data_IF_825835401578
#
_entry.id   IF_825835401578
#
_cell.length_a   1.000
_cell.length_b   1.000
_cell.length_c   1.000
_cell.angle_alpha   90.00
_cell.angle_beta   90.00
_cell.angle_gamma   90.00
#
_symmetry.space_group_name_H-M   'P 1'
#
loop_
_entity.id
_entity.type
_entity.pdbx_description
1 polymer ?
#
# COMPACT_ATOMS: atom_id res chain seq x y z
N UNK A 1 29.29 30.50 -13.49
CA UNK A 1 28.27 30.53 -12.91
C UNK A 1 27.02 30.25 -13.48
N UNK A 2 26.36 28.83 -13.40
CA UNK A 2 25.45 28.03 -13.77
C UNK A 2 25.53 27.85 -15.04
N UNK A 3 26.53 26.69 -14.87
CA UNK A 3 26.95 25.88 -16.03
C UNK A 3 25.43 24.85 -16.42
N UNK A 4 25.64 24.28 -15.10
CA UNK A 4 24.62 23.00 -14.93
C UNK A 4 22.79 23.09 -15.25
N UNK A 5 23.07 24.22 -13.75
CA UNK A 5 21.04 24.53 -13.46
C UNK A 5 21.14 26.21 -13.78
N UNK A 6 20.47 26.91 -14.38
CA UNK A 6 20.09 28.11 -14.10
C UNK A 6 19.13 28.94 -13.34
N UNK A 7 19.07 29.70 -12.39
CA UNK A 7 18.33 30.30 -12.05
C UNK A 7 16.48 30.41 -13.00
N UNK A 8 15.57 29.75 -12.79
CA UNK A 8 14.29 29.48 -13.17
C UNK A 8 14.63 28.31 -13.89
N UNK A 9 15.17 27.83 -14.39
CA UNK A 9 14.99 26.57 -15.37
C UNK A 9 14.39 25.52 -14.17
N UNK A 10 13.16 24.58 -15.14
CA UNK A 10 12.93 23.49 -13.99
C UNK A 10 13.88 22.66 -13.90
N UNK A 11 13.72 22.00 -13.02
CA UNK A 11 14.93 21.39 -12.46
C UNK A 11 14.11 19.45 -12.65
N UNK A 12 12.99 19.37 -12.27
CA UNK A 12 12.15 18.49 -12.45
C UNK A 12 10.61 18.62 -12.85
N UNK A 13 9.89 17.66 -13.61
CA UNK A 13 8.72 17.79 -13.94
C UNK A 13 8.36 17.40 -12.96
N UNK A 14 6.23 17.90 -12.88
CA UNK A 14 5.64 17.22 -12.17
C UNK A 14 5.28 15.80 -12.29
N UNK A 15 5.36 14.81 -11.10
CA UNK A 15 5.13 13.25 -10.94
C UNK A 15 6.55 13.08 -11.50
N UNK A 16 7.60 13.53 -11.62
CA UNK A 16 9.24 12.77 -11.04
C UNK A 16 9.10 12.23 -10.08
N UNK A 17 9.88 11.07 -10.09
CA UNK A 17 9.96 9.70 -9.22
C UNK A 17 11.00 10.34 -8.64
N UNK A 18 11.39 10.73 -7.42
CA UNK A 18 12.72 11.40 -6.62
C UNK A 18 13.68 10.21 -5.98
N UNK A 19 15.24 10.10 -6.88
CA UNK A 19 15.72 9.01 -6.71
C UNK A 19 17.21 9.40 -5.79
N UNK A 20 17.90 9.18 -5.12
CA UNK A 20 18.88 9.60 -4.02
C UNK A 20 19.63 10.67 -4.87
N UNK A 21 20.00 10.50 -6.19
CA UNK A 21 20.45 11.70 -6.92
C UNK A 21 19.89 13.15 -6.89
N UNK A 22 19.09 12.98 -7.11
CA UNK A 22 17.83 13.74 -7.38
C UNK A 22 17.35 14.58 -6.04
N UNK A 23 17.57 13.75 -4.75
CA UNK A 23 17.67 14.61 -3.72
C UNK A 23 19.08 15.70 -3.74
N UNK A 24 20.14 14.84 -3.78
CA UNK A 24 21.41 15.45 -3.94
C UNK A 24 21.34 16.84 -4.59
N UNK A 25 20.85 16.85 -5.75
CA UNK A 25 20.40 17.75 -6.21
C UNK A 25 19.65 18.90 -5.99
N UNK A 26 18.80 18.89 -5.44
CA UNK A 26 17.79 19.52 -4.96
C UNK A 26 17.97 20.49 -3.59
N UNK A 27 19.17 19.39 -2.41
CA UNK A 27 20.01 19.67 -1.81
C UNK A 27 21.28 20.94 -2.54
N UNK A 28 21.65 20.79 -3.61
CA UNK A 28 23.13 21.80 -4.23
C UNK A 28 22.67 23.06 -4.68
N UNK A 29 21.12 23.16 -4.56
CA UNK A 29 20.05 24.43 -5.22
C UNK A 29 19.52 25.38 -3.96
N UNK A 30 19.98 24.49 -2.41
CA UNK A 30 19.43 25.05 -1.26
C UNK A 30 18.18 24.51 -0.83
N UNK A 31 17.59 23.36 -1.50
CA UNK A 31 16.19 23.19 -1.20
C UNK A 31 16.22 22.33 -0.15
N UNK A 32 15.86 22.45 0.86
CA UNK A 32 16.13 21.66 2.10
C UNK A 32 14.69 21.19 2.16
N UNK A 33 13.09 21.32 1.67
CA UNK A 33 12.11 20.72 1.70
C UNK A 33 11.86 21.46 0.39
N UNK A 34 10.82 19.91 -0.25
CA UNK A 34 10.35 20.07 -1.49
C UNK A 34 8.95 19.41 -1.36
N UNK A 35 7.90 20.07 -1.64
CA UNK A 35 6.86 19.54 -2.00
C UNK A 35 6.43 18.35 -2.72
N UNK A 36 5.88 16.95 -2.44
CA UNK A 36 5.33 16.08 -2.97
C UNK A 36 4.33 15.15 -2.75
N UNK A 37 3.67 14.29 -3.93
CA UNK A 37 2.65 14.12 -3.67
C UNK A 37 2.33 12.94 -2.36
N UNK A 38 1.29 12.68 -1.48
CA UNK A 38 1.25 11.75 -0.14
C UNK A 38 1.19 10.45 -0.86
N UNK A 39 1.42 9.35 -0.12
CA UNK A 39 1.54 8.28 -0.64
C UNK A 39 -0.10 8.06 -0.25
N UNK A 40 -0.59 6.93 -1.33
CA UNK A 40 -1.61 6.74 -1.23
C UNK A 40 -1.64 5.54 0.23
N UNK A 41 -3.09 5.77 0.89
CA UNK A 41 -3.26 4.80 1.78
C UNK A 41 -3.93 3.77 1.39
N UNK A 42 -3.90 2.24 1.18
CA UNK A 42 -4.63 0.65 0.84
C UNK A 42 -4.96 0.23 1.96
N UNK A 43 -6.39 -0.27 2.18
CA UNK A 43 -7.07 -1.09 3.01
C UNK A 43 -7.00 -2.45 2.21
N UNK A 44 -6.60 -3.28 2.86
CA UNK A 44 -6.54 -4.88 1.97
C UNK A 44 -7.42 -5.87 3.02
N UNK A 45 -8.73 -6.00 2.80
CA UNK A 45 -9.23 -6.81 3.49
C UNK A 45 -9.34 -8.10 3.23
N UNK A 46 -9.23 -9.38 3.92
CA UNK A 46 -9.28 -10.60 3.01
C UNK A 46 -10.34 -11.01 3.70
N UNK A 47 -11.18 -11.70 2.89
CA UNK A 47 -12.20 -12.47 3.36
C UNK A 47 -12.09 -13.93 3.40
N UNK A 48 -12.81 -14.87 3.87
CA UNK A 48 -12.50 -16.22 3.28
C UNK A 48 -13.22 -16.94 4.60
N UNK A 49 -14.15 -17.81 4.75
CA UNK A 49 -13.90 -18.64 5.65
C UNK A 49 -13.48 -20.11 6.32
N UNK A 50 -12.57 -20.32 5.62
CA UNK A 50 -11.61 -21.25 5.21
C UNK A 50 -10.24 -20.61 5.41
N UNK A 51 -10.17 -19.34 5.66
CA UNK A 51 -9.19 -18.38 6.10
C UNK A 51 -8.67 -18.96 7.49
N UNK A 52 -7.32 -18.84 8.02
CA UNK A 52 -6.35 -19.01 9.66
C UNK A 52 -5.54 -17.79 9.54
N UNK A 53 -5.38 -16.92 10.44
CA UNK A 53 -4.26 -16.00 10.63
C UNK A 53 -3.31 -16.88 10.49
N UNK A 54 -2.27 -16.06 10.07
CA UNK A 54 -0.65 -16.25 9.74
C UNK A 54 -0.01 -15.79 11.28
N UNK A 55 -0.89 -15.60 12.39
CA UNK A 55 0.29 -15.34 13.55
C UNK A 55 -0.07 -16.59 14.12
N UNK A 56 -0.53 -17.95 13.79
CA UNK A 56 0.18 -19.25 14.16
C UNK A 56 1.35 -19.85 13.38
N UNK A 57 1.65 -18.60 12.84
CA UNK A 57 3.48 -19.77 11.81
C UNK A 57 3.83 -20.66 12.48
N UNK A 58 4.17 -21.99 11.59
CA UNK A 58 4.66 -22.92 12.68
C UNK A 58 4.03 -24.16 12.86
N UNK A 59 1.98 -23.80 12.57
CA UNK A 59 1.09 -24.71 12.88
C UNK A 59 0.58 -25.06 11.80
N UNK A 60 0.26 -26.52 11.40
CA UNK A 60 -0.78 -26.81 10.40
C UNK A 60 -1.42 -26.29 10.23
N UNK A 61 -2.39 -26.07 9.34
CA UNK A 61 -3.92 -25.72 9.44
C UNK A 61 -4.68 -26.44 9.85
N UNK A 62 -6.00 -26.09 10.27
CA UNK A 62 -6.97 -27.75 10.82
C UNK A 62 -7.11 -27.85 8.94
N UNK A 63 -7.52 -29.60 8.55
CA UNK A 63 -8.48 -29.61 7.87
C UNK A 63 -9.57 -28.90 6.90
N UNK A 64 -9.10 -28.84 5.61
CA UNK A 64 -9.90 -27.99 5.19
C UNK A 64 -9.59 -26.00 5.33
N UNK A 65 -8.82 -25.70 6.31
CA UNK A 65 -8.33 -24.01 6.18
C UNK A 65 -6.93 -24.18 5.56
N UNK A 66 -6.69 -22.86 5.14
CA UNK A 66 -5.14 -22.75 5.11
C UNK A 66 -5.31 -21.12 5.15
N UNK A 67 -3.55 -20.97 5.61
CA UNK A 67 -3.37 -19.76 5.75
C UNK A 67 -3.74 -18.84 4.88
N UNK A 68 -4.27 -17.32 5.31
CA UNK A 68 -4.58 -15.96 4.75
C UNK A 68 -2.96 -15.61 3.94
N UNK A 69 -2.43 -15.45 2.76
CA UNK A 69 -1.70 -15.15 2.01
C UNK A 69 -1.89 -14.26 0.87
N UNK A 70 -3.01 -13.95 0.23
CA UNK A 70 -3.10 -12.89 -0.28
C UNK A 70 -2.90 -11.36 0.02
N UNK A 71 -4.19 -11.56 1.20
CA UNK A 71 -3.84 -9.84 1.56
C UNK A 71 -2.44 -9.59 2.33
N UNK A 72 -1.52 -10.86 2.82
CA UNK A 72 -0.05 -10.19 2.77
C UNK A 72 0.42 -10.20 1.54
N UNK A 73 0.08 -10.49 0.29
CA UNK A 73 1.16 -10.40 -0.95
C UNK A 73 0.59 -8.86 -1.25
N UNK A 74 -0.97 -8.41 -1.22
CA UNK A 74 -1.37 -7.31 -1.70
C UNK A 74 -0.96 -6.31 -0.41
N UNK A 75 -0.50 -6.34 0.48
CA UNK A 75 -0.17 -5.10 1.26
C UNK A 75 1.51 -4.95 0.98
N UNK A 76 2.56 -6.30 0.41
CA UNK A 76 3.77 -6.09 -0.01
C UNK A 76 3.72 -5.14 -1.27
N UNK A 77 2.67 -5.75 -1.99
CA UNK A 77 2.89 -4.76 -3.50
C UNK A 77 2.31 -3.30 -3.30
N UNK A 78 1.64 -2.76 -2.37
CA UNK A 78 1.36 -2.17 -2.07
C UNK A 78 2.20 -1.04 -1.36
N UNK A 79 3.32 -1.50 -0.50
CA UNK A 79 4.30 -1.05 0.24
C UNK A 79 5.64 -0.77 -1.28
N UNK A 80 5.70 -1.80 -1.79
CA UNK A 80 6.61 -1.82 -2.77
C UNK A 80 6.40 -0.40 -3.80
N UNK A 81 4.82 -0.44 -4.17
CA UNK A 81 5.17 0.16 -5.37
C UNK A 81 4.45 1.69 -4.33
N UNK A 82 4.76 1.96 -3.36
CA UNK A 82 5.17 3.41 -3.10
C UNK A 82 3.86 4.02 -2.10
N UNK A 83 2.67 2.87 -1.31
CA UNK A 83 1.89 3.38 -0.94
C UNK A 83 1.68 2.92 0.56
N UNK A 84 1.21 2.62 1.27
CA UNK A 84 0.85 2.91 2.76
C UNK A 84 -0.30 1.75 2.94
N UNK A 85 -0.08 0.52 3.25
CA UNK A 85 -1.42 -0.58 3.48
C UNK A 85 -1.66 -0.65 5.02
N UNK A 86 -3.13 -0.54 4.90
CA UNK A 86 -3.96 -1.00 6.18
C UNK A 86 -4.30 -2.12 5.64
N UNK A 87 -3.81 -3.15 6.68
CA UNK A 87 -4.18 -4.86 6.30
C UNK A 87 -5.28 -4.48 7.68
N UNK A 88 -6.56 -5.70 7.38
CA UNK A 88 -7.97 -5.65 8.54
C UNK A 88 -6.96 -7.19 9.19
N UNK A 89 -8.36 -7.83 9.86
CA UNK A 89 -8.05 -9.12 10.12
C UNK A 89 -9.02 -9.58 8.97
N UNK A 90 -8.99 -11.05 9.15
CA UNK A 90 -9.94 -11.82 7.97
C UNK A 90 -11.64 -11.41 8.70
N UNK A 91 -12.11 -11.21 7.36
CA UNK A 91 -13.32 -11.13 7.61
C UNK A 91 -14.82 -12.16 7.11
N UNK A 92 -15.33 -12.77 7.88
CA UNK A 92 -16.37 -14.02 7.41
C UNK A 92 -17.09 -13.71 5.83
N UNK A 93 -16.77 -14.47 5.12
CA UNK A 93 -17.61 -14.74 3.73
C UNK A 93 -19.24 -14.17 3.93
N UNK A 94 -19.53 -12.96 4.19
CA UNK A 94 -20.98 -12.68 4.59
C UNK A 94 -21.28 -11.34 4.19
N UNK A 95 -22.52 -11.15 3.18
CA UNK A 95 -22.56 -9.76 2.94
C UNK A 95 -22.51 -8.20 3.72
N UNK A 96 -23.05 -8.39 4.70
CA UNK A 96 -23.22 -7.93 6.17
C UNK A 96 -21.44 -7.66 6.65
N UNK A 97 -21.00 -8.37 6.90
CA UNK A 97 -19.69 -8.57 7.45
C UNK A 97 -18.63 -8.22 6.34
N UNK A 98 -18.69 -8.22 5.21
CA UNK A 98 -17.89 -7.38 3.95
C UNK A 98 -18.00 -5.93 3.64
N UNK A 99 -19.97 -5.36 4.50
CA UNK A 99 -19.96 -4.22 4.11
C UNK A 99 -19.46 -3.33 5.38
N UNK A 100 -19.19 -3.87 6.29
CA UNK A 100 -19.09 -3.33 7.83
C UNK A 100 -17.33 -2.97 7.57
N UNK A 101 -16.73 -4.40 7.14
CA UNK A 101 -15.22 -3.67 7.18
C UNK A 101 -14.96 -2.91 5.90
N UNK A 102 -15.39 -2.95 4.86
CA UNK A 102 -15.63 -1.61 3.95
C UNK A 102 -16.02 0.06 4.65
N UNK A 103 -17.21 -0.06 5.09
CA UNK A 103 -17.34 1.26 6.25
C UNK A 103 -16.10 1.49 6.91
N UNK A 104 -15.83 0.46 7.60
CA UNK A 104 -14.93 1.13 8.71
C UNK A 104 -13.51 1.46 8.20
N UNK A 105 -13.29 1.27 6.89
CA UNK A 105 -11.90 1.41 6.04
C UNK A 105 -12.15 2.87 4.69
N UNK A 106 -13.52 4.08 4.90
CA UNK A 106 -13.43 4.33 3.97
C UNK A 106 -12.53 5.71 3.67
N UNK A 107 -12.16 6.11 5.15
CA UNK A 107 -11.21 7.27 5.03
C UNK A 107 -9.76 6.70 3.95
N UNK A 108 -9.58 5.03 3.46
CA UNK A 108 -8.52 5.04 2.51
C UNK A 108 -8.95 5.62 1.09
N UNK A 109 -7.55 5.24 0.59
CA UNK A 109 -7.92 5.82 -0.59
C UNK A 109 -8.22 4.78 -1.46
N UNK A 110 -8.01 3.71 -1.79
CA UNK A 110 -8.40 2.54 -2.11
C UNK A 110 -8.91 1.21 -1.17
N UNK A 111 -9.74 0.41 -1.63
CA UNK A 111 -9.92 -1.02 -0.86
C UNK A 111 -9.19 -2.20 -1.89
N UNK A 112 -8.82 -3.33 -1.40
CA UNK A 112 -8.84 -4.31 -2.10
C UNK A 112 -9.31 -5.63 -0.73
N UNK A 113 -10.27 -5.72 -1.36
CA UNK A 113 -11.24 -7.19 -0.97
C UNK A 113 -10.35 -8.62 -1.45
N UNK A 114 -9.85 -9.61 -0.31
CA UNK A 114 -9.32 -10.39 -1.37
C UNK A 114 -9.97 -11.95 -0.29
N UNK A 115 -10.99 -12.22 -1.10
CA UNK A 115 -11.65 -13.00 -1.34
C UNK A 115 -11.54 -14.44 -2.10
N UNK A 116 -12.20 -15.49 -1.35
CA UNK A 116 -12.35 -16.77 -2.11
C UNK A 116 -12.89 -16.20 -3.58
N UNK A 117 -13.05 -17.31 -4.84
CA UNK A 117 -13.31 -16.89 -6.19
C UNK A 117 -14.72 -17.32 -6.24
N UNK A 118 -15.63 -16.05 -6.18
CA UNK A 118 -16.48 -16.16 -6.90
C UNK A 118 -16.61 -14.42 -7.88
N UNK A 119 -15.58 -14.87 -8.79
CA UNK A 119 -15.87 -13.81 -10.30
C UNK A 119 -16.72 -14.43 -11.39
#
# INVERSE_FOLDING_TARGET
VGEDIKKEDPVFEEGHLLRPCDAAVLASIGMERVKVFRKPVVAVIPTGDELVSREKAGEVPPPGMVFETNGLMAALYVEKWGGIPISTGIVPDRPESIKEAIEANLDADMVILSGGTSV
#
